data_IF_863519717098
#
_entry.id   IF_863519717098
#
_cell.length_a   1.000
_cell.length_b   1.000
_cell.length_c   1.000
_cell.angle_alpha   90.00
_cell.angle_beta   90.00
_cell.angle_gamma   90.00
#
_symmetry.space_group_name_H-M   'P 1'
#
loop_
_entity.id
_entity.type
_entity.pdbx_description
1 polymer ?
#
# COMPACT_ATOMS: atom_id res chain seq x y z
N UNK A 1 14.95 -3.67 -5.89
CA UNK A 1 13.80 -3.45 -6.01
C UNK A 1 13.31 -4.66 -6.72
N UNK A 2 11.92 -5.32 -6.05
CA UNK A 2 11.18 -6.65 -6.55
C UNK A 2 10.39 -5.71 -7.78
N UNK A 3 10.38 -6.10 -9.03
CA UNK A 3 9.26 -5.83 -9.59
C UNK A 3 8.26 -6.93 -9.26
N UNK A 4 7.51 -6.63 -8.63
CA UNK A 4 6.15 -7.46 -7.96
C UNK A 4 5.03 -7.90 -9.40
N UNK A 5 5.49 -6.87 -10.76
CA UNK A 5 4.72 -7.71 -11.57
C UNK A 5 5.09 -7.91 -13.00
N UNK A 6 6.29 -8.46 -12.74
CA UNK A 6 7.25 -9.54 -13.94
C UNK A 6 6.48 -10.40 -13.99
N UNK A 7 6.45 -11.38 -14.66
CA UNK A 7 5.91 -12.80 -15.28
C UNK A 7 6.01 -13.77 -14.18
N UNK A 8 7.59 -13.87 -13.98
CA UNK A 8 7.88 -14.66 -12.84
C UNK A 8 6.95 -14.39 -11.04
N UNK A 9 7.06 -13.16 -10.89
CA UNK A 9 6.45 -12.90 -9.30
C UNK A 9 4.80 -12.91 -9.60
N UNK A 10 4.12 -12.77 -11.06
CA UNK A 10 3.04 -12.91 -11.14
C UNK A 10 2.44 -14.67 -11.03
N UNK A 11 3.41 -15.21 -11.58
CA UNK A 11 3.07 -16.79 -11.68
C UNK A 11 2.97 -17.34 -10.45
N UNK A 12 3.60 -16.86 -9.28
CA UNK A 12 3.08 -17.32 -7.78
C UNK A 12 2.48 -16.89 -7.14
N UNK A 13 2.12 -15.50 -7.60
CA UNK A 13 1.02 -14.62 -6.90
C UNK A 13 -0.22 -15.85 -5.99
N UNK A 14 -0.39 -15.31 -4.81
CA UNK A 14 -1.82 -15.92 -4.20
C UNK A 14 -3.04 -15.29 -4.85
N UNK A 15 -3.86 -16.35 -4.25
CA UNK A 15 -5.22 -15.94 -4.86
C UNK A 15 -6.06 -14.45 -4.19
N UNK A 16 -5.22 -13.97 -3.04
CA UNK A 16 -5.38 -12.74 -2.31
C UNK A 16 -4.78 -11.65 -3.43
N UNK A 17 -3.60 -11.78 -4.03
CA UNK A 17 -3.05 -11.20 -5.10
C UNK A 17 -4.20 -10.64 -6.11
N UNK A 18 -4.09 -12.01 -6.68
CA UNK A 18 -4.87 -11.92 -7.85
C UNK A 18 -6.16 -11.67 -8.22
N UNK A 19 -6.79 -11.82 -6.37
CA UNK A 19 -8.22 -11.24 -6.05
C UNK A 19 -8.09 -9.37 -6.33
N UNK A 20 -6.73 -8.88 -5.46
CA UNK A 20 -6.70 -7.70 -5.18
C UNK A 20 -6.35 -6.69 -6.83
N UNK A 21 -5.82 -7.68 -7.60
CA UNK A 21 -5.77 -7.15 -9.01
C UNK A 21 -7.06 -7.10 -9.94
N UNK A 22 -7.54 -7.90 -9.86
CA UNK A 22 -8.89 -7.97 -10.41
C UNK A 22 -10.05 -7.02 -10.14
N UNK A 23 -9.41 -6.70 -8.80
CA UNK A 23 -10.13 -5.37 -7.77
C UNK A 23 -10.11 -3.96 -7.70
N UNK A 24 -8.83 -3.82 -8.49
CA UNK A 24 -7.72 -2.88 -8.08
C UNK A 24 -8.61 -1.52 -8.64
N UNK A 25 -9.48 -1.75 -10.04
CA UNK A 25 -10.09 -0.27 -9.98
C UNK A 25 -11.14 0.18 -9.33
N UNK A 26 -11.91 -0.67 -8.60
CA UNK A 26 -13.18 -0.93 -7.75
C UNK A 26 -12.83 -0.73 -6.07
N UNK A 27 -11.61 -1.00 -5.52
CA UNK A 27 -10.78 -1.05 -4.46
C UNK A 27 -9.56 -0.90 -4.55
N UNK A 28 -9.20 0.67 -4.84
CA UNK A 28 -7.76 0.82 -4.68
C UNK A 28 -7.11 1.09 -3.45
N UNK A 29 -8.00 1.38 -2.48
CA UNK A 29 -7.26 1.12 -0.73
C UNK A 29 -6.41 -0.57 -0.99
N UNK A 30 -7.41 -1.21 -1.28
CA UNK A 30 -7.02 -2.82 -1.29
C UNK A 30 -6.09 -2.98 -1.96
N UNK A 31 -5.74 -2.75 -3.50
CA UNK A 31 -4.74 -2.73 -4.41
C UNK A 31 -3.50 -1.85 -3.64
N UNK A 32 -3.21 -0.63 -3.61
CA UNK A 32 -1.85 0.00 -2.98
C UNK A 32 -1.62 -0.30 -1.35
N UNK A 33 -2.71 -0.84 -0.97
CA UNK A 33 -2.09 -1.43 0.36
C UNK A 33 -0.73 -2.95 0.09
N UNK A 34 -1.10 -3.42 -0.81
CA UNK A 34 -1.05 -4.83 -0.85
C UNK A 34 0.52 -4.51 -2.42
N UNK A 35 0.34 -3.47 -3.02
CA UNK A 35 1.11 -3.38 -4.26
C UNK A 35 1.72 -1.73 -4.26
N UNK A 36 2.81 -1.80 -5.21
CA UNK A 36 3.09 -0.30 -5.61
C UNK A 36 2.39 0.04 -6.93
N UNK A 37 2.59 1.21 -7.60
CA UNK A 37 2.23 1.33 -9.09
C UNK A 37 3.05 0.13 -9.96
N UNK A 38 2.51 -0.02 -11.28
CA UNK A 38 2.95 -0.82 -11.97
C UNK A 38 4.49 -0.64 -12.99
N UNK A 39 4.72 0.46 -12.72
CA UNK A 39 6.34 0.89 -12.99
C UNK A 39 7.23 1.06 -11.67
N UNK A 40 6.62 0.85 -10.54
CA UNK A 40 7.44 0.98 -9.61
C UNK A 40 7.97 -0.55 -9.19
N UNK A 41 9.40 -0.11 -8.83
CA UNK A 41 9.85 -1.21 -8.16
C UNK A 41 9.28 -1.48 -6.10
N UNK A 42 8.86 -2.63 -6.04
CA UNK A 42 8.60 -2.61 -4.70
C UNK A 42 9.92 -3.15 -3.99
N UNK A 43 10.03 -2.03 -2.83
CA UNK A 43 11.04 -2.39 -1.92
C UNK A 43 10.88 -2.91 -0.75
N UNK A 44 11.20 -4.12 -0.46
CA UNK A 44 11.38 -5.18 0.63
C UNK A 44 12.57 -4.66 1.34
N UNK A 45 12.19 -4.79 2.60
CA UNK A 45 13.53 -4.74 3.73
C UNK A 45 13.61 -3.14 4.31
N UNK A 46 15.03 -2.98 4.59
CA UNK A 46 15.01 -1.65 5.11
C UNK A 46 14.11 -0.67 4.26
N UNK A 47 14.03 0.68 5.41
CA UNK A 47 13.05 1.98 4.53
C UNK A 47 14.65 3.04 4.00
N UNK A 48 14.66 3.38 3.17
CA UNK A 48 15.43 4.67 2.37
C UNK A 48 15.38 6.08 3.31
N UNK A 49 16.71 7.08 3.24
CA UNK A 49 15.81 7.60 3.21
C UNK A 49 15.03 8.76 2.86
N UNK A 50 14.97 8.22 1.09
CA UNK A 50 13.61 9.15 0.62
C UNK A 50 12.71 8.69 1.09
N UNK A 51 12.20 7.28 1.12
CA UNK A 51 10.88 6.64 1.57
C UNK A 51 10.56 7.52 2.93
N UNK A 52 11.42 7.12 3.56
CA UNK A 52 11.13 7.77 5.11
C UNK A 52 10.52 9.22 5.37
N UNK A 53 11.16 10.34 4.11
CA UNK A 53 11.35 11.48 4.28
C UNK A 53 9.76 11.98 3.67
N UNK A 54 9.45 10.98 2.56
CA UNK A 54 7.95 10.82 2.10
C UNK A 54 6.86 10.69 3.11
N UNK A 55 7.47 9.18 3.81
CA UNK A 55 6.41 8.95 4.35
C UNK A 55 5.82 10.45 5.80
N UNK A 56 6.84 10.76 6.62
CA UNK A 56 6.83 11.46 6.95
C UNK A 56 6.48 13.01 6.93
N UNK A 57 6.44 13.98 5.55
CA UNK A 57 5.44 14.43 4.83
C UNK A 57 4.32 14.00 4.60
N UNK A 58 3.84 13.02 4.09
CA UNK A 58 2.55 12.52 3.97
C UNK A 58 2.00 12.61 5.43
N UNK A 59 2.55 12.05 6.64
CA UNK A 59 1.84 11.44 7.68
C UNK A 59 1.31 13.24 8.04
N UNK A 60 2.14 14.34 7.96
CA UNK A 60 1.92 15.88 8.43
C UNK A 60 0.88 16.21 7.76
N UNK A 61 0.58 16.09 6.26
CA UNK A 61 -0.27 16.20 5.92
C UNK A 61 -1.65 15.82 5.59
N UNK A 62 -1.87 14.96 6.05
CA UNK A 62 -2.84 13.90 6.76
C UNK A 62 -3.79 14.51 8.12
N UNK A 63 -2.44 14.63 9.33
CA UNK A 63 -3.21 15.18 10.43
C UNK A 63 -3.68 17.04 9.67
N UNK A 64 -2.45 17.64 9.41
CA UNK A 64 -3.22 19.22 8.78
C UNK A 64 -4.70 18.88 8.34
N UNK A 65 -4.98 17.89 7.22
CA UNK A 65 -6.17 17.88 7.02
C UNK A 65 -7.56 17.06 7.52
N UNK A 66 -7.15 17.01 8.84
CA UNK A 66 -7.83 16.23 10.37
C UNK A 66 -7.84 14.65 9.23
N UNK A 67 -7.34 14.01 8.76
CA UNK A 67 -7.46 13.05 8.02
C UNK A 67 -7.28 11.76 9.20
N UNK A 68 -7.99 10.99 9.54
CA UNK A 68 -7.40 9.78 9.71
C UNK A 68 -6.47 8.99 9.87
N UNK A 69 -5.36 8.70 10.36
CA UNK A 69 -4.25 7.97 10.45
C UNK A 69 -4.53 6.53 10.72
N UNK A 70 -4.49 5.30 10.10
CA UNK A 70 -4.47 3.96 10.61
C UNK A 70 -5.35 3.42 10.13
N UNK A 71 -6.28 3.64 9.22
CA UNK A 71 -7.82 3.20 8.64
C UNK A 71 -7.33 2.72 6.99
N UNK A 72 -6.94 3.54 6.19
CA UNK A 72 -6.69 3.79 4.74
C UNK A 72 -4.84 3.67 4.25
N UNK A 73 -4.31 2.98 4.71
CA UNK A 73 -2.61 2.61 4.38
C UNK A 73 -2.58 2.13 3.15
N UNK A 74 -3.52 1.97 2.20
CA UNK A 74 -3.27 1.62 0.70
C UNK A 74 -3.59 3.56 -0.24
N UNK A 75 -4.21 3.90 0.72
CA UNK A 75 -4.41 5.49 0.27
C UNK A 75 -2.69 6.13 0.38
N UNK A 76 -2.85 5.81 1.45
CA UNK A 76 -1.20 6.70 2.38
C UNK A 76 -0.07 6.60 1.33
N UNK A 77 -0.46 5.10 1.18
CA UNK A 77 1.15 4.41 0.54
C UNK A 77 1.21 5.00 -0.75
N UNK A 78 0.39 5.45 -1.67
CA UNK A 78 0.51 5.85 -3.35
C UNK A 78 1.26 7.46 -3.31
N UNK A 79 1.48 8.23 -2.07
CA UNK A 79 2.63 9.18 -2.07
C UNK A 79 4.33 8.87 -1.39
N UNK A 80 4.65 7.52 -1.22
CA UNK A 80 5.84 7.21 -0.71
C UNK A 80 5.95 5.81 -1.25
N UNK A 81 7.27 6.65 -1.86
CA UNK A 81 7.76 5.73 -3.17
C UNK A 81 8.53 4.13 -2.75
N UNK A 82 8.28 3.30 -3.33
CA UNK A 82 8.66 1.84 -3.34
C UNK A 82 7.80 1.14 -2.00
N UNK A 83 7.02 1.62 -1.32
CA UNK A 83 6.01 0.54 -0.38
C UNK A 83 5.16 0.54 -0.49
N UNK A 84 4.39 -0.06 -0.58
CA UNK A 84 2.78 -0.49 -0.14
C UNK A 84 2.33 -0.38 0.86
N UNK A 85 0.71 -0.11 1.69
CA UNK A 85 0.59 0.11 2.52
C UNK A 85 0.63 -0.69 3.67
N UNK A 86 0.44 -1.69 3.46
CA UNK A 86 0.49 -2.58 4.57
C UNK A 86 2.18 -2.40 5.55
N UNK A 87 2.84 -2.25 4.57
CA UNK A 87 4.81 -1.76 4.96
C UNK A 87 4.53 -0.39 5.53
N UNK A 88 3.42 0.71 5.34
CA UNK A 88 3.66 1.90 5.52
C UNK A 88 3.13 1.78 7.07
N UNK A 89 1.95 0.92 7.48
CA UNK A 89 1.48 0.50 8.52
C UNK A 89 1.95 0.03 9.80
N UNK A 90 3.08 -0.99 9.04
CA UNK A 90 4.03 -1.64 9.71
C UNK A 90 5.19 -1.22 10.62
N UNK A 91 5.16 -0.30 9.43
CA UNK A 91 6.67 1.46 9.96
C UNK A 91 6.16 2.13 10.59
N UNK A 92 4.95 2.90 10.57
CA UNK A 92 4.04 4.01 11.59
C UNK A 92 4.24 3.01 12.98
N UNK A 93 3.76 1.72 12.98
CA UNK A 93 3.76 1.07 14.34
C UNK A 93 5.40 0.90 15.18
N UNK A 94 6.19 0.92 14.10
CA UNK A 94 7.23 0.12 14.60
C UNK A 94 7.97 1.88 15.20
N UNK A 95 7.53 3.14 14.15
CA UNK A 95 7.97 4.72 15.12
C UNK A 95 7.14 4.62 16.48
N UNK A 96 5.90 4.67 16.51
CA UNK A 96 5.35 4.53 17.35
C UNK A 96 5.92 3.83 18.87
N UNK A 97 6.24 2.28 18.43
CA UNK A 97 7.06 1.18 19.55
C UNK A 97 8.11 2.00 19.88
N UNK A 98 9.17 2.67 18.95
CA UNK A 98 10.18 3.18 19.64
C UNK A 98 10.30 4.30 19.85
N UNK A 99 9.15 5.25 20.11
CA UNK A 99 8.99 6.46 20.62
C UNK A 99 9.20 7.58 20.15
N UNK A 100 9.50 6.89 18.46
CA UNK A 100 9.79 7.82 17.76
C UNK A 100 8.87 9.42 17.04
N UNK A 101 7.59 8.37 17.22
CA UNK A 101 6.28 9.06 17.23
C UNK A 101 5.29 8.69 18.74
N UNK A 102 4.82 9.77 18.80
CA UNK A 102 3.28 9.62 19.58
C UNK A 102 1.70 9.65 18.79
N UNK A 103 1.34 8.59 19.73
CA UNK A 103 -0.29 8.80 18.68
C UNK A 103 -0.97 8.03 19.98
N UNK A 104 -2.28 9.56 20.71
CA UNK A 104 -3.03 9.14 21.54
C UNK A 104 -4.05 8.06 21.59
N UNK A 105 -4.53 7.55 20.04
CA UNK A 105 -5.02 6.53 19.32
C UNK A 105 -4.43 5.10 20.05
N UNK A 106 -3.21 5.31 20.05
CA UNK A 106 -2.64 4.33 20.53
C UNK A 106 -2.10 3.49 21.63
N UNK A 107 -2.34 2.62 22.50
CA UNK A 107 -1.67 2.63 23.64
C UNK A 107 -1.22 0.59 24.17
N UNK A 108 -0.17 1.06 25.19
CA UNK A 108 0.12 -0.24 25.30
C UNK A 108 -0.67 -0.87 26.39
N UNK A 109 -1.07 -2.23 25.97
CA UNK A 109 -1.93 -3.33 26.97
C UNK A 109 -1.54 -4.51 26.22
N UNK A 110 -1.09 -5.58 27.91
CA UNK A 110 -0.76 -6.43 27.65
C UNK A 110 1.02 -6.88 26.59
N UNK A 111 1.29 -5.87 26.83
CA UNK A 111 2.81 -5.98 26.01
C UNK A 111 2.23 -5.72 24.30
N UNK A 112 1.75 -5.38 23.97
CA UNK A 112 1.11 -4.78 22.66
C UNK A 112 0.48 -3.86 22.71
N UNK A 113 0.92 -2.99 21.33
CA UNK A 113 0.67 -1.31 20.79
C UNK A 113 -0.67 -1.96 20.30
N UNK A 114 -2.18 -1.47 20.96
CA UNK A 114 -3.31 -1.91 20.03
C UNK A 114 -3.88 -0.26 20.37
N UNK A 115 -4.49 0.08 19.56
CA UNK A 115 -5.29 1.51 18.85
C UNK A 115 -6.32 1.35 20.12
N UNK A 116 -6.73 2.51 20.75
CA UNK A 116 -7.33 1.51 21.93
C UNK A 116 -8.53 3.22 21.65
N UNK A 117 -8.21 4.16 20.86
CA UNK A 117 -9.37 5.50 20.49
C UNK A 117 -9.14 5.88 18.73
N UNK A 118 -10.26 4.82 18.28
CA UNK A 118 -10.47 5.01 16.36
C UNK A 118 -10.70 6.63 16.79
N UNK A 119 -9.32 7.65 16.21
CA UNK A 119 -9.48 8.63 15.58
C UNK A 119 -10.96 9.43 15.39
N UNK A 120 -11.53 10.04 16.15
CA UNK A 120 -12.54 11.05 15.03
C UNK A 120 -11.56 11.89 13.44
N UNK A 121 -11.93 11.16 12.47
CA UNK A 121 -11.19 11.84 11.79
C UNK A 121 -11.38 11.58 10.34
N UNK A 122 -11.76 12.26 9.18
CA UNK A 122 -12.22 12.14 8.19
C UNK A 122 -11.63 10.89 6.88
N UNK A 123 -12.34 11.02 6.17
CA UNK A 123 -11.36 9.95 5.02
C UNK A 123 -10.67 10.43 4.18
N UNK A 124 -9.86 9.86 3.52
CA UNK A 124 -9.08 10.43 2.26
C UNK A 124 -10.32 10.24 1.16
N UNK A 125 -10.72 10.65 0.17
CA UNK A 125 -11.78 10.23 -0.38
C UNK A 125 -10.20 10.59 -2.11
N UNK A 126 -10.19 9.23 -2.60
CA UNK A 126 -9.37 9.26 -3.90
C UNK A 126 -10.20 8.65 -5.41
N UNK A 127 -10.08 9.95 -6.18
CA UNK A 127 -11.02 9.20 -7.11
C UNK A 127 -10.72 8.30 -8.21
N UNK A 128 -9.27 7.80 -8.09
CA UNK A 128 -9.14 6.52 -8.74
C UNK A 128 -7.70 5.98 -8.31
N UNK A 129 -7.22 5.14 -8.79
CA UNK A 129 -5.80 4.70 -9.83
C UNK A 129 -4.66 6.08 -9.67
N UNK A 130 -3.36 5.68 -9.62
CA UNK A 130 -2.99 7.03 -10.13
C UNK A 130 -2.81 7.19 -11.08
N UNK A 131 -2.42 8.21 -11.64
CA UNK A 131 -2.20 8.76 -13.19
C UNK A 131 -1.30 7.94 -13.98
N UNK A 132 -0.36 7.31 -13.38
CA UNK A 132 0.29 6.95 -14.21
C UNK A 132 -0.36 5.48 -14.62
N UNK A 133 -1.20 5.26 -14.47
CA UNK A 133 -2.05 3.94 -15.27
C UNK A 133 -2.78 4.54 -16.51
N UNK A 134 -2.58 5.50 -16.77
CA UNK A 134 -2.94 6.04 -18.28
C UNK A 134 -1.78 5.91 -18.95
N UNK A 135 -0.76 5.54 -19.13
CA UNK A 135 0.28 5.36 -20.00
C UNK A 135 0.63 4.19 -20.49
N UNK A 136 1.15 4.10 -21.75
CA UNK A 136 1.08 2.75 -22.28
C UNK A 136 1.62 1.74 -21.82
N UNK A 137 2.66 2.18 -21.34
CA UNK A 137 3.88 1.27 -20.82
C UNK A 137 2.96 0.22 -19.30
N UNK A 138 2.12 1.23 -18.71
CA UNK A 138 1.34 0.49 -17.87
C UNK A 138 0.27 -0.01 -18.36
N UNK A 139 -0.68 0.68 -19.19
CA UNK A 139 -1.53 -0.22 -19.98
C UNK A 139 -0.62 -1.81 -20.17
N UNK A 140 0.28 -1.90 -21.12
CA UNK A 140 0.70 -3.60 -21.23
C UNK A 140 1.62 -4.03 -20.52
N UNK A 141 1.91 -3.44 -19.12
CA UNK A 141 2.25 -4.24 -17.73
C UNK A 141 0.54 -5.11 -17.63
N UNK A 142 -0.69 -4.12 -17.51
CA UNK A 142 -1.73 -4.69 -17.10
C UNK A 142 -2.52 -5.26 -18.16
N UNK A 143 -2.33 -5.39 -19.14
CA UNK A 143 -2.59 -6.39 -20.31
C UNK A 143 -1.29 -7.57 -20.24
N UNK A 144 -0.32 -8.11 -20.02
CA UNK A 144 0.47 -8.86 -19.38
C UNK A 144 0.55 -9.43 -18.26
N UNK A 145 -0.14 -9.05 -17.20
CA UNK A 145 -0.57 -9.72 -16.28
C UNK A 145 -1.88 -10.02 -16.10
N UNK A 146 -3.24 -9.58 -17.12
CA UNK A 146 -4.09 -10.23 -17.29
C UNK A 146 -4.17 -11.42 -18.06
N UNK A 147 -3.20 -11.49 -18.93
CA UNK A 147 -3.05 -12.88 -19.55
C UNK A 147 -2.12 -13.80 -18.92
N UNK A 148 -1.15 -13.20 -18.38
CA UNK A 148 -0.48 -14.45 -17.04
C UNK A 148 -1.29 -14.82 -16.22
N UNK A 149 -2.28 -13.71 -15.39
CA UNK A 149 -3.38 -14.67 -14.79
C UNK A 149 -4.03 -15.50 -15.40
N UNK A 150 -4.83 -15.18 -16.64
CA UNK A 150 -5.41 -16.53 -17.47
C UNK A 150 -4.69 -17.47 -17.66
N UNK A 151 -3.20 -17.42 -17.37
CA UNK A 151 -2.12 -19.04 -18.21
C UNK A 151 -2.37 -19.68 -17.10
N UNK A 152 -1.77 -19.33 -15.72
CA UNK A 152 -1.61 -19.40 -14.50
C UNK A 152 -1.85 -20.56 -13.31
N UNK A 153 -3.38 -19.53 -13.28
CA UNK A 153 -4.34 -19.33 -12.54
C UNK A 153 -5.91 -19.61 -12.72
N UNK A 154 -6.22 -19.61 -13.93
CA UNK A 154 -6.86 -20.40 -14.34
C UNK A 154 -7.18 -21.72 -14.07
N UNK A 155 -8.15 -21.94 -12.89
CA UNK A 155 -7.70 -23.39 -13.05
C UNK A 155 -8.73 -24.32 -14.29
N UNK A 156 -7.80 -25.63 -14.79
CA UNK A 156 -8.15 -26.07 -15.60
C UNK A 156 -9.37 -27.08 -14.75
N UNK A 157 -10.22 -26.96 -15.19
CA UNK A 157 -12.24 -27.65 -14.85
C UNK A 157 -11.82 -29.40 -14.99
#
# INVERSE_FOLDING_TARGET
MEDVFSHAQVRTWSEVRIKTWEHRRTNVEGFYYRFVDPTEGQQNGPWSAKSTQEFMVRLEEWKARGIRIGTSWGIFSMKVSNKAGYQCSSYYRKLLETKKLTDPAYAWEGGKLIMVNKSVGGEMAVSGLSERWNTDEVKEIEANINRWIKEYHSNPA
#
